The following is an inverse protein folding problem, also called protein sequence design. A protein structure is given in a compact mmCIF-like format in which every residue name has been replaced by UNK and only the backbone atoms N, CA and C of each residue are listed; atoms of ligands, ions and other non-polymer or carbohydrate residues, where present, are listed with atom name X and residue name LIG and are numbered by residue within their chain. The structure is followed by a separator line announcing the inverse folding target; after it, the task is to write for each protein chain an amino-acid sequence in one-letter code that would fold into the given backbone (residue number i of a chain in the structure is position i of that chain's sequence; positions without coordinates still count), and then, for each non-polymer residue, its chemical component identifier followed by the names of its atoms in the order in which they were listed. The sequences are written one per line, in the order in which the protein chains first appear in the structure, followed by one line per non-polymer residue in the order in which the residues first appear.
data_IF_018520516837
#
_entry.id   IF_018520516837
#
_cell.length_a   1.000
_cell.length_b   1.000
_cell.length_c   1.000
_cell.angle_alpha   90.00
_cell.angle_beta   90.00
_cell.angle_gamma   90.00
#
_symmetry.space_group_name_H-M   'P 1'
#
loop_
_entity.id
_entity.type
_entity.pdbx_description
1 polymer ?
#
# COMPACT_ATOMS: atom_id res chain seq x y z
N UNK A 1 -10.08 -2.97 -5.85
CA UNK A 1 -9.07 -1.97 -6.50
C UNK A 1 -7.51 -2.49 -7.01
N UNK A 2 -6.77 -2.55 -5.44
CA UNK A 2 -5.24 -3.17 -5.85
C UNK A 2 -5.03 -4.16 -6.37
N UNK A 3 -5.82 -5.82 -6.18
CA UNK A 3 -5.83 -6.50 -6.70
C UNK A 3 -5.91 -7.06 -8.49
N UNK A 4 -6.91 -5.88 -9.01
CA UNK A 4 -6.84 -5.56 -10.34
C UNK A 4 -6.07 -4.93 -11.04
N UNK A 5 -5.39 -3.82 -10.07
CA UNK A 5 -4.23 -3.03 -10.57
C UNK A 5 -2.80 -4.08 -10.55
N UNK A 6 -2.79 -4.82 -9.74
CA UNK A 6 -1.71 -5.69 -9.72
C UNK A 6 -1.46 -6.74 -11.37
N UNK A 7 -2.59 -7.05 -11.04
CA UNK A 7 -2.62 -8.19 -12.08
C UNK A 7 -2.41 -7.37 -13.43
N UNK A 8 -2.93 -6.49 -14.05
CA UNK A 8 -2.52 -5.49 -14.81
C UNK A 8 -1.72 -5.27 -14.89
N UNK A 9 -0.52 -4.94 -13.65
CA UNK A 9 0.88 -4.51 -14.04
C UNK A 9 1.70 -6.16 -13.88
N UNK A 10 1.57 -7.04 -13.35
CA UNK A 10 1.89 -8.16 -13.56
C UNK A 10 1.59 -8.75 -15.25
N UNK A 11 0.70 -8.70 -15.64
CA UNK A 11 0.30 -8.54 -16.95
C UNK A 11 1.44 -7.43 -18.05
N UNK A 12 1.45 -6.24 -18.01
CA UNK A 12 1.82 -5.36 -18.69
C UNK A 12 3.31 -5.59 -18.61
N UNK A 13 4.16 -5.70 -17.50
CA UNK A 13 5.61 -5.60 -17.22
C UNK A 13 5.99 -7.07 -17.84
N UNK A 14 5.25 -8.21 -17.72
CA UNK A 14 5.79 -9.60 -17.26
C UNK A 14 6.91 -10.06 -16.21
N UNK A 15 7.85 -10.91 -16.50
CA UNK A 15 8.32 -11.85 -15.52
C UNK A 15 9.34 -10.86 -15.44
N UNK A 16 9.71 -9.11 -15.95
CA UNK A 16 10.31 -8.28 -15.80
C UNK A 16 10.73 -7.60 -14.28
N UNK A 17 9.48 -7.86 -13.40
CA UNK A 17 9.56 -6.59 -12.18
C UNK A 17 8.65 -8.02 -11.71
N UNK A 18 8.74 -7.72 -10.46
CA UNK A 18 7.73 -8.53 -9.10
C UNK A 18 7.08 -7.83 -8.80
N UNK A 19 5.74 -7.98 -8.82
CA UNK A 19 4.26 -7.29 -8.19
C UNK A 19 4.09 -7.29 -6.82
N UNK A 20 4.11 -6.73 -5.88
CA UNK A 20 4.07 -6.80 -4.48
C UNK A 20 2.58 -6.00 -3.86
N UNK A 21 1.66 -6.73 -3.58
CA UNK A 21 0.60 -5.72 -2.37
C UNK A 21 0.79 -5.49 -0.93
N UNK A 22 1.23 -4.77 -0.15
CA UNK A 22 0.57 -4.45 1.05
C UNK A 22 -0.01 -3.71 1.61
N UNK A 23 -0.75 -4.59 2.34
CA UNK A 23 -2.05 -4.17 2.92
C UNK A 23 -2.37 -5.20 4.38
N UNK A 24 -3.13 -4.73 5.04
CA UNK A 24 -3.60 -5.44 6.18
C UNK A 24 -3.59 -6.29 6.22
N UNK A 25 -4.38 -6.94 5.40
CA UNK A 25 -4.85 -8.82 5.00
C UNK A 25 -3.47 -9.42 5.15
N UNK A 26 -2.51 -9.02 3.94
CA UNK A 26 -1.47 -9.37 4.12
C UNK A 26 -0.59 -9.67 4.92
N UNK A 27 -0.78 -8.91 6.48
CA UNK A 27 -0.16 -8.42 7.93
C UNK A 27 -0.93 -9.42 8.74
N UNK A 28 -1.65 -10.51 8.09
CA UNK A 28 -2.75 -10.84 9.01
C UNK A 28 -3.59 -9.99 10.04
N UNK A 29 -4.06 -8.66 9.57
CA UNK A 29 -4.38 -7.66 10.24
C UNK A 29 -6.01 -7.17 9.63
N UNK A 30 -7.15 -7.51 10.88
CA UNK A 30 -8.52 -7.04 10.29
C UNK A 30 -8.53 -5.72 10.33
N UNK A 31 -8.69 -4.94 9.85
CA UNK A 31 -9.29 -3.42 9.26
C UNK A 31 -9.94 -3.06 10.63
N UNK A 32 -11.12 -3.47 11.46
CA UNK A 32 -11.66 -3.27 12.24
C UNK A 32 -10.74 -3.30 13.76
N UNK A 33 -9.53 -4.05 13.40
CA UNK A 33 -8.84 -4.19 14.71
C UNK A 33 -7.50 -3.06 14.97
N UNK A 34 -7.31 -2.88 13.35
CA UNK A 34 -6.19 -2.08 12.98
C UNK A 34 -6.59 -0.57 13.09
N UNK A 35 -7.35 -0.51 12.85
CA UNK A 35 -8.11 0.82 13.16
C UNK A 35 -9.19 1.54 14.34
N UNK A 36 -9.19 0.54 15.36
CA UNK A 36 -9.89 0.74 16.73
C UNK A 36 -9.74 1.40 17.39
N UNK A 37 -8.32 2.16 17.30
CA UNK A 37 -8.05 3.24 18.08
C UNK A 37 -6.27 3.73 17.55
N UNK A 38 -6.46 4.72 17.80
CA UNK A 38 -4.81 5.94 17.30
C UNK A 38 -3.42 5.16 17.79
N UNK A 39 -3.82 3.70 18.68
CA UNK A 39 -2.66 3.33 19.14
C UNK A 39 -2.38 2.18 18.37
N UNK A 40 -3.17 1.54 18.00
CA UNK A 40 -3.69 0.12 16.97
C UNK A 40 -3.39 0.78 15.75
N UNK A 41 -3.60 1.80 15.02
CA UNK A 41 -3.66 2.34 13.94
C UNK A 41 -2.19 3.12 13.78
N UNK A 42 -1.49 3.63 14.99
CA UNK A 42 -0.21 3.69 14.72
C UNK A 42 0.70 2.93 14.33
N UNK A 43 0.27 1.36 15.18
CA UNK A 43 0.74 0.61 15.02
C UNK A 43 0.78 -0.33 13.72
N UNK A 44 -0.22 -0.28 13.20
CA UNK A 44 -0.62 -0.51 11.64
C UNK A 44 0.16 0.24 10.68
N UNK A 45 0.52 1.51 10.58
CA UNK A 45 1.04 2.23 9.64
C UNK A 45 2.42 1.85 10.00
N UNK A 46 3.24 1.53 11.35
CA UNK A 46 4.67 1.17 11.48
C UNK A 46 4.68 -0.36 10.80
N UNK A 47 3.88 -1.11 10.68
CA UNK A 47 3.81 -2.40 10.10
C UNK A 47 3.65 -2.70 8.60
N UNK A 48 3.11 -1.24 8.08
CA UNK A 48 2.51 -1.46 6.83
C UNK A 48 3.85 -0.66 6.30
N UNK A 49 4.68 0.45 6.89
CA UNK A 49 5.93 0.72 6.36
C UNK A 49 6.76 0.35 6.04
N UNK A 50 6.82 -0.27 7.36
CA UNK A 50 8.00 -1.44 7.68
C UNK A 50 8.29 -3.02 6.13
N UNK A 51 6.93 -3.31 5.88
CA UNK A 51 6.58 -4.08 4.47
C UNK A 51 6.48 -3.71 3.32
N UNK A 52 6.32 -2.34 3.12
CA UNK A 52 7.19 -1.88 2.32
C UNK A 52 8.39 -1.47 1.99
N UNK A 53 9.04 -1.01 2.80
CA UNK A 53 10.64 -0.81 3.28
C UNK A 53 11.36 -2.09 2.52
N UNK A 54 11.01 -3.30 2.99
CA UNK A 54 11.81 -4.75 2.71
C UNK A 54 11.11 -4.91 0.93
N UNK A 55 9.79 -5.15 0.53
CA UNK A 55 9.76 -5.31 -0.65
C UNK A 55 10.39 -4.09 -1.77
N UNK A 56 10.93 -3.22 -1.17
CA UNK A 56 11.24 -1.90 -2.15
C UNK A 56 12.76 -2.86 -2.54
N UNK A 57 12.92 -2.77 -3.96
CA UNK A 57 13.80 -3.34 -4.57
C UNK A 57 13.93 -2.51 -6.02
N UNK A 58 15.11 -2.37 -6.86
CA UNK A 58 15.02 -2.24 -8.46
C UNK A 58 14.48 -2.96 -9.08
N UNK A 59 13.89 -4.33 -8.93
CA UNK A 59 12.86 -4.99 -9.41
C UNK A 59 11.47 -5.38 -9.03
N UNK A 60 10.97 -4.90 -8.24
CA UNK A 60 9.99 -4.82 -7.30
C UNK A 60 9.26 -3.78 -7.70
N UNK A 61 7.87 -3.92 -7.99
CA UNK A 61 6.58 -2.65 -7.50
C UNK A 61 6.18 -2.66 -6.80
N UNK A 62 5.75 -2.05 -5.71
CA UNK A 62 5.22 -1.74 -4.48
C UNK A 62 4.01 -1.31 -4.67
N UNK A 63 2.57 -2.17 -4.16
CA UNK A 63 1.52 -1.59 -4.24
C UNK A 63 1.29 -1.07 -2.28
N UNK A 64 1.33 -0.44 -2.20
CA UNK A 64 0.83 -0.29 -0.77
C UNK A 64 -0.50 0.19 -0.61
N UNK A 65 -1.42 -0.62 -0.34
CA UNK A 65 -3.07 -0.96 -0.40
C UNK A 65 -3.27 -0.63 0.83
N UNK A 66 -3.63 0.83 1.51
CA UNK A 66 -4.48 0.98 2.50
C UNK A 66 -5.12 2.34 2.43
N UNK A 67 -5.55 2.56 3.61
CA UNK A 67 -6.34 3.90 3.70
C UNK A 67 -5.24 5.35 3.49
N UNK A 68 -4.56 5.22 3.58
CA UNK A 68 -3.58 6.29 3.42
C UNK A 68 -3.61 7.85 3.30
N UNK A 69 -5.00 8.06 4.07
CA UNK A 69 -5.26 9.60 4.59
C UNK A 69 -4.63 10.30 5.09
N UNK A 70 -3.58 9.90 5.78
CA UNK A 70 -2.46 10.68 6.30
C UNK A 70 -1.26 11.08 5.49
N UNK A 71 -1.21 12.65 5.26
CA UNK A 71 -0.42 13.36 4.69
C UNK A 71 1.30 13.16 4.94
N UNK A 72 1.33 13.10 6.18
CA UNK A 72 2.50 12.44 7.27
C UNK A 72 3.29 10.94 6.56
N UNK A 73 1.93 10.46 6.65
CA UNK A 73 2.38 9.01 6.57
C UNK A 73 2.92 8.31 4.64
N UNK A 74 1.98 9.17 3.77
CA UNK A 74 2.27 9.08 2.41
C UNK A 74 3.72 9.90 2.33
N UNK A 75 3.95 10.62 3.30
CA UNK A 75 5.86 11.77 3.05
C UNK A 75 6.44 10.36 3.64
N UNK A 76 6.42 9.65 4.39
CA UNK A 76 7.06 8.83 4.68
C UNK A 76 7.02 7.89 4.34
N UNK A 77 6.19 6.85 3.15
CA UNK A 77 6.48 5.91 2.27
C UNK A 77 7.45 7.12 1.08
N UNK A 78 6.82 8.08 0.63
CA UNK A 78 8.16 9.13 0.02
C UNK A 78 9.59 8.57 -0.04
N UNK A 79 9.37 9.03 0.98
CA UNK A 79 11.16 9.18 1.40
C UNK A 79 11.73 7.77 1.40
N UNK A 80 11.10 6.96 1.72
CA UNK A 80 11.24 5.95 1.63
C UNK A 80 11.78 4.77 0.60
N UNK A 81 11.02 5.08 -0.93
CA UNK A 81 10.74 4.63 -2.34
C UNK A 81 12.33 6.24 -2.49
N UNK A 82 12.07 7.17 -2.10
CA UNK A 82 13.52 8.28 -2.81
C UNK A 82 14.80 7.78 -2.39
N UNK A 83 14.48 7.26 -0.84
CA UNK A 83 15.84 6.51 -0.42
C UNK A 83 16.00 5.63 -1.15
N UNK A 84 15.82 4.61 -1.37
CA UNK A 84 15.52 3.31 -2.42
C UNK A 84 15.98 3.99 -4.37
N UNK A 85 15.97 5.19 -4.72
CA UNK A 85 15.95 5.68 -5.82
C UNK A 85 15.13 5.12 -6.58
N UNK A 86 13.67 4.72 -5.96
CA UNK A 86 12.70 3.96 -6.97
C UNK A 86 11.76 5.22 -7.32
N UNK A 87 11.19 5.56 -8.72
CA UNK A 87 9.52 6.06 -8.86
C UNK A 87 8.51 5.84 -7.99
N UNK A 88 7.74 6.87 -7.52
CA UNK A 88 6.69 7.11 -6.91
C UNK A 88 5.47 7.57 -7.82
N UNK A 89 4.72 7.24 -7.30
CA UNK A 89 2.74 8.06 -8.07
C UNK A 89 2.03 7.36 -6.68
N UNK A 90 1.65 8.31 -6.29
CA UNK A 90 -0.05 8.69 -5.89
C UNK A 90 -1.28 8.35 -6.73
N UNK A 91 -1.48 7.14 -6.24
CA UNK A 91 -2.88 6.96 -7.18
C UNK A 91 -4.29 6.87 -6.19
N UNK A 92 -5.35 7.94 -6.35
CA UNK A 92 -6.21 8.79 -6.12
C UNK A 92 -7.31 7.49 -6.33
N UNK A 93 -7.81 6.81 -5.71
CA UNK A 93 -9.23 6.20 -5.94
C UNK A 93 -10.43 6.78 -5.51
N UNK A 94 -10.46 7.62 -6.43
CA UNK A 94 -12.35 7.76 -6.12
C UNK A 94 -13.73 7.28 -6.37
N UNK A 95 -14.03 6.76 -5.25
CA UNK A 95 -15.02 5.77 -5.10
C UNK A 95 -16.00 6.67 -4.28
N UNK A 96 -17.42 6.76 -4.56
CA UNK A 96 -18.67 7.63 -4.13
C UNK A 96 -18.93 6.29 -2.49
N UNK A 97 -18.97 7.30 -1.37
CA UNK A 97 -19.34 6.23 -0.36
C UNK A 97 -20.21 5.07 -0.06
N UNK A 98 -21.56 6.02 -0.36
CA UNK A 98 -22.36 4.44 -0.59
C UNK A 98 -22.08 3.44 -1.20
N UNK A 99 -21.24 3.43 -2.50
CA UNK A 99 -21.38 1.86 -3.28
C UNK A 99 -19.95 1.54 -1.90
N UNK A 100 -19.49 2.01 -1.00
CA UNK A 100 -18.29 1.50 -0.68
C UNK A 100 -18.29 0.73 0.56
N UNK A 101 -19.21 1.16 1.22
CA UNK A 101 -20.02 1.09 2.31
C UNK A 101 -20.65 -0.90 2.41
N UNK A 102 -21.24 -0.70 1.16
CA UNK A 102 -21.91 -1.81 0.72
C UNK A 102 -21.42 -3.20 0.04
N UNK A 103 -19.81 -2.83 -0.17
CA UNK A 103 -18.89 -4.11 -0.32
C UNK A 103 -18.08 -4.36 0.19
#
# INVERSE_FOLDING_TARGET
VATALAQHLEEGLGRARRVVVVNEEALGLSKSAAYANGHEEKRTRARLKAAVERELTAQTVVIADSTNYIKGFRYELFCLAKAASTPTCCVWVDFPVETAVGR
#
